data_IF_225070853238
#
_entry.id   IF_225070853238
#
_cell.length_a   1.000
_cell.length_b   1.000
_cell.length_c   1.000
_cell.angle_alpha   90.00
_cell.angle_beta   90.00
_cell.angle_gamma   90.00
#
_symmetry.space_group_name_H-M   'P 1'
#
loop_
_entity.id
_entity.type
_entity.pdbx_description
1 polymer ?
#
# COMPACT_ATOMS: atom_id res chain seq x y z
N UNK A 1 -6.49 -6.50 -10.38
CA UNK A 1 -7.82 -6.39 -10.43
C UNK A 1 -7.90 -6.72 -11.30
N UNK A 2 -9.35 -7.31 -11.84
CA UNK A 2 -10.21 -7.40 -12.74
C UNK A 2 -10.24 -6.12 -13.61
N UNK A 3 -9.87 -6.07 -14.92
CA UNK A 3 -9.88 -4.51 -15.55
C UNK A 3 -8.86 -4.09 -15.35
N UNK A 4 -7.29 -4.48 -15.80
CA UNK A 4 -6.31 -4.25 -15.85
C UNK A 4 -5.58 -2.44 -14.71
N UNK A 5 -6.55 -2.33 -14.17
CA UNK A 5 -5.77 -1.90 -13.09
C UNK A 5 -5.11 -2.29 -11.94
N UNK A 6 -3.60 -2.45 -11.52
CA UNK A 6 -2.69 -3.36 -10.36
C UNK A 6 -3.39 -2.23 -8.94
N UNK A 7 -3.19 -2.96 -7.43
CA UNK A 7 -2.69 -2.32 -6.76
C UNK A 7 -2.18 -0.78 -6.80
N UNK A 8 -0.81 -0.81 -6.98
CA UNK A 8 -0.28 0.00 -6.91
C UNK A 8 -0.81 1.35 -7.96
N UNK A 9 -1.03 1.51 -9.36
CA UNK A 9 -1.79 1.83 -10.07
C UNK A 9 -3.05 2.68 -9.83
N UNK A 10 -3.95 2.00 -8.65
CA UNK A 10 -5.01 2.53 -7.96
C UNK A 10 -4.65 3.24 -6.88
N UNK A 11 -3.58 2.73 -5.73
CA UNK A 11 -3.28 3.55 -4.62
C UNK A 11 -2.75 4.68 -5.62
N UNK A 12 -1.76 5.28 -6.87
CA UNK A 12 -2.11 6.19 -6.72
C UNK A 12 -2.92 7.27 -7.19
N UNK A 13 -3.68 6.86 -8.12
CA UNK A 13 -4.77 7.60 -8.69
C UNK A 13 -5.42 7.89 -7.61
N UNK A 14 -5.70 6.82 -6.53
CA UNK A 14 -6.49 6.86 -5.05
C UNK A 14 -5.61 8.43 -3.97
N UNK A 15 -4.53 8.87 -4.16
CA UNK A 15 -3.74 9.65 -3.89
C UNK A 15 -3.56 10.71 -4.73
N UNK A 16 -3.92 10.84 -6.34
CA UNK A 16 -4.24 11.90 -7.10
C UNK A 16 -5.13 12.65 -6.68
N UNK A 17 -6.51 12.08 -6.49
CA UNK A 17 -7.99 12.33 -5.80
C UNK A 17 -7.91 12.76 -4.90
N UNK A 18 -7.00 12.63 -3.69
CA UNK A 18 -7.32 12.31 -2.46
C UNK A 18 -5.55 12.37 -1.61
N UNK A 19 -4.62 13.58 -2.08
CA UNK A 19 -3.92 13.97 -1.06
C UNK A 19 -3.21 13.13 0.27
N UNK A 20 -4.29 13.09 0.91
CA UNK A 20 -4.04 13.01 2.63
C UNK A 20 -4.69 11.39 2.92
N UNK A 21 -5.04 10.85 1.55
CA UNK A 21 -5.62 9.37 1.70
C UNK A 21 -4.35 8.57 2.40
N UNK A 22 -4.63 7.52 3.19
CA UNK A 22 -3.43 6.82 3.67
C UNK A 22 -3.46 5.42 3.05
N UNK A 23 -2.72 4.96 2.78
CA UNK A 23 -2.65 3.75 1.65
C UNK A 23 -1.79 2.56 2.35
N UNK A 24 -2.40 1.25 2.54
CA UNK A 24 -1.49 0.37 2.76
C UNK A 24 -1.81 -1.20 1.70
N UNK A 25 -0.70 -1.13 1.09
CA UNK A 25 -1.00 -2.38 0.51
C UNK A 25 -1.15 -3.70 1.08
N UNK A 26 -1.37 -4.70 0.53
CA UNK A 26 -1.37 -6.03 0.94
C UNK A 26 -0.77 -6.88 -0.30
N UNK A 27 -0.10 -7.98 -0.02
CA UNK A 27 0.41 -8.83 -1.71
C UNK A 27 1.05 -9.96 -0.93
N UNK A 28 0.49 -11.23 -1.55
CA UNK A 28 0.68 -12.59 -2.01
C UNK A 28 1.91 -12.83 -2.53
N UNK A 29 2.40 -11.90 -3.46
CA UNK A 29 3.66 -11.94 -4.45
C UNK A 29 5.12 -11.45 -3.70
N UNK A 30 5.94 -11.72 -3.97
CA UNK A 30 7.47 -11.45 -2.70
C UNK A 30 7.40 -10.08 -2.99
N UNK A 31 8.02 -9.42 -1.89
CA UNK A 31 8.69 -8.22 -1.98
C UNK A 31 9.65 -7.54 -2.99
N UNK A 32 10.48 -8.76 -3.02
CA UNK A 32 11.62 -8.49 -4.26
C UNK A 32 10.70 -8.25 -5.27
N UNK A 33 9.82 -8.95 -6.31
CA UNK A 33 9.33 -8.55 -7.15
C UNK A 33 8.71 -7.13 -7.42
N UNK A 34 8.28 -7.00 -6.35
CA UNK A 34 7.72 -5.45 -6.17
C UNK A 34 8.46 -4.43 -6.04
N UNK A 35 9.62 -4.78 -5.59
CA UNK A 35 10.68 -3.89 -5.56
C UNK A 35 11.69 -3.75 -7.21
N UNK A 36 11.62 -4.72 -8.03
CA UNK A 36 12.07 -5.25 -9.18
C UNK A 36 11.82 -3.76 -10.31
N UNK A 37 10.34 -3.90 -10.22
CA UNK A 37 9.84 -2.96 -11.25
C UNK A 37 9.22 -1.46 -10.98
N UNK A 38 10.91 -1.11 -10.00
CA UNK A 38 10.20 0.53 -9.80
C UNK A 38 9.35 0.77 -8.65
N UNK A 39 8.38 -0.02 -8.17
CA UNK A 39 7.23 0.75 -7.87
C UNK A 39 7.62 1.10 -5.95
N UNK A 40 8.88 1.06 -5.69
CA UNK A 40 9.52 1.33 -4.61
C UNK A 40 9.42 2.90 -4.40
N UNK A 41 9.06 3.74 -4.94
CA UNK A 41 8.50 5.16 -5.02
C UNK A 41 7.81 5.63 -4.30
N UNK A 42 6.76 4.84 -4.38
CA UNK A 42 5.43 5.19 -3.50
C UNK A 42 4.95 5.45 -1.90
N UNK A 43 6.01 5.45 -1.24
CA UNK A 43 6.47 4.94 -0.16
C UNK A 43 4.96 4.68 1.02
N UNK A 44 4.22 3.64 0.02
CA UNK A 44 2.71 2.85 1.19
C UNK A 44 3.59 1.40 1.62
N UNK A 45 3.24 1.70 2.84
CA UNK A 45 3.58 0.50 3.46
C UNK A 45 3.09 -0.79 2.89
N UNK A 46 3.62 -2.35 3.18
CA UNK A 46 3.08 -3.28 2.47
C UNK A 46 2.58 -4.49 3.60
N UNK A 47 1.57 -5.19 3.66
CA UNK A 47 1.71 -6.47 4.22
C UNK A 47 1.30 -7.87 3.68
N UNK A 48 2.60 -8.26 3.60
CA UNK A 48 2.60 -9.52 3.26
C UNK A 48 1.42 -10.72 3.54
N UNK A 49 0.79 -11.43 2.83
CA UNK A 49 0.08 -12.58 2.62
C UNK A 49 1.09 -13.41 3.14
N UNK A 50 0.51 -14.73 3.46
CA UNK A 50 -0.87 -14.55 4.62
C UNK A 50 -0.43 -13.78 6.38
N UNK A 51 -1.48 -12.96 6.42
CA UNK A 51 -1.14 -12.37 7.77
C UNK A 51 -2.18 -12.23 8.86
N UNK A 52 -2.10 -12.09 10.17
CA UNK A 52 -3.05 -12.34 10.98
C UNK A 52 -3.60 -10.83 10.70
N UNK A 53 -4.86 -10.99 11.71
CA UNK A 53 -5.71 -9.62 11.77
C UNK A 53 -5.04 -8.88 12.93
N UNK A 54 -4.69 -8.96 13.25
CA UNK A 54 -3.52 -8.67 14.32
C UNK A 54 -2.66 -7.76 14.13
N UNK A 55 -2.15 -8.01 12.59
CA UNK A 55 -0.81 -7.65 12.08
C UNK A 55 -1.93 -6.13 11.08
N UNK A 56 -2.86 -6.86 10.55
CA UNK A 56 -2.95 -5.53 9.42
C UNK A 56 -4.38 -4.65 10.90
N UNK A 57 -4.46 -4.98 11.57
CA UNK A 57 -5.00 -4.05 12.97
C UNK A 57 -3.73 -2.94 13.23
N UNK A 58 -2.62 -3.12 13.48
CA UNK A 58 -1.53 -2.35 13.73
C UNK A 58 -1.24 -1.67 12.73
N UNK A 59 -1.07 -2.29 11.73
CA UNK A 59 -0.29 -1.37 10.49
C UNK A 59 -1.63 -0.38 9.74
N UNK A 60 -3.05 -0.42 10.11
CA UNK A 60 -4.09 0.39 9.81
C UNK A 60 -3.51 1.72 10.61
N UNK A 61 -3.69 1.05 11.93
CA UNK A 61 -3.87 2.51 13.18
C UNK A 61 -2.46 2.93 13.30
N UNK A 62 -1.23 2.46 12.40
CA UNK A 62 -0.05 3.11 12.06
C UNK A 62 0.21 4.22 10.82
N UNK A 63 -0.37 3.45 10.02
CA UNK A 63 -1.24 4.57 8.56
C UNK A 63 -1.81 5.57 8.69
N UNK A 64 -2.99 5.37 9.51
CA UNK A 64 -3.58 6.45 10.13
C UNK A 64 -2.86 7.43 11.02
N UNK A 65 -1.82 6.75 11.98
CA UNK A 65 -1.11 8.11 12.94
C UNK A 65 0.16 8.52 12.70
N UNK A 66 0.69 8.27 11.26
CA UNK A 66 1.64 9.08 10.87
C UNK A 66 1.12 10.22 10.14
N UNK A 67 1.73 11.52 10.73
CA UNK A 67 1.73 12.72 9.36
C UNK A 67 1.55 12.90 8.45
N UNK A 68 0.30 13.24 7.48
CA UNK A 68 0.29 13.21 5.82
C UNK A 68 1.73 14.13 6.24
N UNK A 69 2.72 13.36 5.32
CA UNK A 69 3.95 14.67 4.53
C UNK A 69 3.57 15.58 3.52
N UNK A 70 3.02 16.55 3.83
CA UNK A 70 2.69 17.89 2.95
C UNK A 70 3.42 17.88 2.16
#
# INVERSE_FOLDING_TARGET
MPGGVNGWELAGLARKARPEMRVLLTSGYALETLAANGHVRQGAPILEKPYRKAELARLVREALAAAVPV
#
